data_IF_209628910571
#
_entry.id   IF_209628910571
#
_cell.length_a   1.000
_cell.length_b   1.000
_cell.length_c   1.000
_cell.angle_alpha   90.00
_cell.angle_beta   90.00
_cell.angle_gamma   90.00
#
_symmetry.space_group_name_H-M   'P 1'
#
loop_
_entity.id
_entity.type
_entity.pdbx_description
1 polymer ?
#
# COMPACT_ATOMS: atom_id res chain seq x y z
N UNK A 1 -16.72 11.06 14.01
CA UNK A 1 -15.74 9.83 14.14
C UNK A 1 -14.23 10.31 13.30
N UNK A 2 -13.47 10.09 13.71
CA UNK A 2 -12.22 10.29 12.68
C UNK A 2 -11.77 8.76 12.30
N UNK A 3 -10.68 8.69 11.76
CA UNK A 3 -10.44 7.49 10.64
C UNK A 3 -9.72 6.64 12.10
N UNK A 4 -9.55 5.60 12.06
CA UNK A 4 -8.83 4.29 13.23
C UNK A 4 -7.18 5.04 12.94
N UNK A 5 -6.69 5.41 13.51
CA UNK A 5 -4.97 5.88 14.07
C UNK A 5 -4.29 4.68 13.22
N UNK A 6 -3.04 5.02 12.77
CA UNK A 6 -2.02 4.16 12.49
C UNK A 6 -1.69 3.67 13.69
N UNK A 7 -0.77 2.45 13.60
CA UNK A 7 -0.12 2.25 15.22
C UNK A 7 1.52 2.26 14.31
N UNK A 8 2.50 3.16 14.38
CA UNK A 8 4.06 3.05 14.37
C UNK A 8 4.59 2.45 15.11
N UNK A 9 5.67 1.52 14.83
CA UNK A 9 6.40 0.71 15.61
C UNK A 9 5.73 -0.34 16.29
N UNK A 10 4.46 -1.31 16.05
CA UNK A 10 4.14 -2.21 16.09
C UNK A 10 3.69 -2.90 15.44
N UNK A 11 3.73 -4.28 15.26
CA UNK A 11 3.32 -5.64 14.93
C UNK A 11 1.89 -6.36 15.29
N UNK A 12 1.19 -6.33 14.19
CA UNK A 12 0.08 -7.29 14.80
C UNK A 12 0.48 -9.18 14.14
N UNK A 13 0.81 -9.73 14.48
CA UNK A 13 1.45 -11.09 14.41
C UNK A 13 0.33 -11.76 14.23
N UNK A 14 0.30 -12.64 12.98
CA UNK A 14 -0.53 -14.15 12.99
C UNK A 14 -1.50 -13.28 12.03
N UNK A 15 -2.50 -14.01 12.00
CA UNK A 15 -3.80 -13.97 11.17
C UNK A 15 -3.27 -13.45 9.83
N UNK A 16 -2.54 -13.68 8.82
CA UNK A 16 -1.98 -13.24 7.54
C UNK A 16 -3.51 -14.05 6.68
N UNK A 17 -4.18 -13.39 5.64
CA UNK A 17 -4.96 -13.65 4.56
C UNK A 17 -4.05 -13.51 3.65
N UNK A 18 -2.97 -12.40 3.40
CA UNK A 18 -2.24 -11.94 2.00
C UNK A 18 -1.48 -11.12 2.53
N UNK A 19 -0.20 -11.47 1.69
CA UNK A 19 0.94 -10.37 1.53
C UNK A 19 1.10 -9.68 -0.02
N UNK A 20 0.79 -8.51 0.00
CA UNK A 20 0.64 -7.96 -1.28
C UNK A 20 1.91 -6.28 -1.26
N UNK A 21 2.66 -6.42 -2.26
CA UNK A 21 3.22 -4.86 -1.77
C UNK A 21 2.35 -3.82 -1.72
N UNK A 22 2.41 -2.64 -1.36
CA UNK A 22 2.15 -1.32 -0.85
C UNK A 22 3.03 -0.27 -0.95
N UNK A 23 2.68 1.05 -1.16
CA UNK A 23 4.32 1.92 -1.46
C UNK A 23 3.90 2.62 0.34
N UNK A 24 3.25 2.42 1.00
CA UNK A 24 3.04 3.47 2.10
C UNK A 24 1.97 2.30 2.96
N UNK A 25 1.98 2.84 4.31
CA UNK A 25 1.00 2.48 5.22
C UNK A 25 -0.64 3.03 5.32
N UNK A 26 -0.74 3.59 4.66
CA UNK A 26 -1.43 4.78 4.63
C UNK A 26 -2.14 3.59 2.96
N UNK A 27 -1.66 3.87 1.96
CA UNK A 27 -2.00 2.86 0.79
C UNK A 27 -2.43 0.98 1.36
N UNK A 28 -1.59 0.42 2.30
CA UNK A 28 -2.10 -0.91 2.85
C UNK A 28 -3.31 -0.89 3.85
N UNK A 29 -3.46 0.27 4.39
CA UNK A 29 -4.83 0.63 4.78
C UNK A 29 -6.15 0.63 4.32
N UNK A 30 -5.80 1.22 2.91
CA UNK A 30 -6.74 0.89 1.83
C UNK A 30 -6.77 0.08 0.91
N UNK A 31 -5.69 -0.98 0.71
CA UNK A 31 -5.74 -1.88 0.73
C UNK A 31 -6.51 -3.24 1.73
N UNK A 32 -6.49 -2.91 2.82
CA UNK A 32 -7.15 -3.82 3.91
C UNK A 32 -8.78 -3.17 4.02
N UNK A 33 -9.16 -2.37 3.75
CA UNK A 33 -10.71 -1.80 3.64
C UNK A 33 -11.04 -2.13 2.67
N UNK A 34 -10.44 -2.43 1.50
CA UNK A 34 -11.02 -3.25 0.28
C UNK A 34 -11.34 -4.58 0.02
N UNK A 35 -10.18 -5.01 0.90
CA UNK A 35 -10.31 -6.67 1.10
C UNK A 35 -11.84 -6.74 2.32
N UNK A 36 -12.40 -8.27 1.45
CA UNK A 36 -13.98 -8.67 1.89
C UNK A 36 -13.48 -8.58 3.89
N UNK A 37 -12.34 -9.68 3.77
CA UNK A 37 -12.25 -10.32 4.90
C UNK A 37 -11.06 -9.39 5.85
N UNK A 38 -10.43 -8.75 5.42
CA UNK A 38 -9.63 -7.90 6.02
C UNK A 38 -10.12 -7.13 7.45
N UNK A 39 -9.55 -7.24 8.51
CA UNK A 39 -9.80 -6.53 9.75
C UNK A 39 -8.87 -5.78 9.95
N UNK A 40 -7.46 -6.07 9.84
CA UNK A 40 -6.16 -5.16 10.32
C UNK A 40 -5.30 -5.46 9.52
N UNK A 41 -3.76 -4.95 9.77
CA UNK A 41 -2.91 -5.16 8.88
C UNK A 41 -1.55 -4.79 9.69
N UNK A 42 -0.67 -5.52 8.68
CA UNK A 42 1.03 -4.69 9.25
C UNK A 42 1.89 -4.04 8.01
N UNK A 43 2.05 -3.24 7.97
CA UNK A 43 3.24 -2.59 6.94
C UNK A 43 4.21 -2.69 7.52
N UNK A 44 4.99 -3.36 6.53
CA UNK A 44 6.75 -3.81 6.66
C UNK A 44 7.42 -2.57 6.15
N UNK A 45 8.30 -1.60 6.40
CA UNK A 45 8.43 -0.69 5.32
C UNK A 45 10.16 -0.83 5.30
N UNK A 46 10.92 -1.78 6.10
CA UNK A 46 12.27 -2.40 6.43
C UNK A 46 11.98 -3.58 7.10
N UNK A 47 13.03 -4.50 6.56
CA UNK A 47 13.47 -5.62 6.91
C UNK A 47 14.35 -5.25 8.11
N UNK A 48 13.55 -5.98 8.81
CA UNK A 48 14.81 -5.81 10.88
C UNK A 48 16.33 -6.22 10.66
N UNK A 49 15.86 -7.28 10.29
CA UNK A 49 17.98 -8.38 9.70
C UNK A 49 18.73 -7.75 8.73
N UNK A 50 18.53 -6.70 7.53
CA UNK A 50 19.07 -6.03 6.76
C UNK A 50 18.82 -4.56 6.78
N UNK A 51 17.84 -4.18 7.31
CA UNK A 51 17.83 -2.57 7.11
C UNK A 51 17.22 -2.49 5.49
N UNK A 52 17.16 -3.57 4.94
CA UNK A 52 16.12 -2.88 3.25
C UNK A 52 14.94 -2.43 3.14
N UNK A 53 14.60 -1.37 2.58
CA UNK A 53 13.69 -0.97 2.36
C UNK A 53 12.50 -2.36 1.88
N UNK A 54 11.37 -2.39 2.28
CA UNK A 54 10.22 -3.36 2.16
C UNK A 54 8.95 -2.52 1.51
N UNK A 55 8.10 -3.27 0.96
CA UNK A 55 6.81 -3.06 0.81
C UNK A 55 5.63 -4.03 1.08
N UNK A 56 6.20 -4.47 2.12
CA UNK A 56 5.23 -5.66 2.45
C UNK A 56 3.67 -5.20 3.44
N UNK A 57 2.63 -5.42 2.38
CA UNK A 57 1.66 -5.05 3.21
C UNK A 57 0.77 -6.26 3.95
N UNK A 58 0.62 -6.58 4.57
CA UNK A 58 0.32 -7.50 5.39
C UNK A 58 -1.06 -7.75 5.60
N UNK A 59 -2.00 -7.82 4.49
CA UNK A 59 -3.84 -7.90 5.45
C UNK A 59 -3.71 -9.42 6.30
N UNK A 60 -4.64 -8.83 7.30
CA UNK A 60 -5.00 -9.77 8.46
C UNK A 60 -5.95 -9.96 9.21
N UNK A 61 -7.04 -11.03 9.64
CA UNK A 61 -8.10 -11.05 10.25
C UNK A 61 -8.18 -12.41 11.56
N UNK A 62 -8.72 -11.94 12.23
CA UNK A 62 -8.79 -13.06 13.55
C UNK A 62 -10.39 -13.10 13.65
N UNK A 63 -10.68 -14.36 14.78
CA UNK A 63 -12.06 -13.94 15.60
C UNK A 63 -11.38 -13.27 16.94
N UNK A 64 -12.17 -12.39 17.23
CA UNK A 64 -13.40 -11.34 16.87
C UNK A 64 -12.82 -10.23 15.95
N UNK A 65 -11.82 -9.94 15.40
CA UNK A 65 -11.68 -8.61 14.44
C UNK A 65 -10.57 -7.82 14.85
N UNK A 66 -9.85 -9.09 15.63
CA UNK A 66 -8.58 -7.71 16.94
C UNK A 66 -7.09 -8.44 16.63
N UNK A 67 -6.17 -7.83 16.29
CA UNK A 67 -4.81 -8.81 16.64
C UNK A 67 -4.63 -9.38 17.92
N UNK A 68 -4.53 -10.69 18.42
CA UNK A 68 -4.06 -11.47 19.73
C UNK A 68 -3.09 -10.54 20.24
N UNK A 69 -2.12 -10.25 19.84
CA UNK A 69 -0.84 -9.37 20.23
C UNK A 69 -0.55 -8.53 19.67
N UNK A 70 0.63 -7.62 20.20
CA UNK A 70 0.93 -6.46 19.89
C UNK A 70 2.22 -6.39 19.93
N UNK A 71 3.03 -6.64 19.11
CA UNK A 71 4.50 -6.51 19.29
C UNK A 71 5.70 -5.05 18.84
N UNK A 72 6.48 -4.80 19.76
CA UNK A 72 7.12 -3.65 19.26
C UNK A 72 8.14 -3.93 17.95
N UNK A 73 8.08 -3.37 17.19
CA UNK A 73 9.06 -3.14 15.85
C UNK A 73 9.28 -2.03 15.20
N UNK A 74 10.24 -1.44 15.33
CA UNK A 74 10.36 -0.37 14.44
C UNK A 74 9.97 -0.48 13.32
N UNK A 75 10.28 -1.32 12.59
CA UNK A 75 10.41 -1.55 11.09
C UNK A 75 8.65 -1.70 10.05
N UNK A 76 7.88 -1.69 11.17
CA UNK A 76 6.28 -2.16 10.69
C UNK A 76 5.62 -0.80 11.78
N UNK A 77 4.11 -0.53 10.52
CA UNK A 77 3.89 0.26 11.30
C UNK A 77 1.98 -0.79 10.72
N UNK A 78 1.13 -1.04 11.91
CA UNK A 78 -0.02 -1.83 12.00
C UNK A 78 -1.02 -0.50 12.12
N UNK A 79 -2.58 -1.20 11.53
CA UNK A 79 -3.38 -0.45 11.52
C UNK A 79 -4.73 -1.31 11.47
N UNK A 80 -5.74 -0.84 11.65
CA UNK A 80 -7.39 -1.68 11.34
C UNK A 80 -7.96 -1.15 9.69
N UNK A 81 -8.46 -1.97 9.10
CA UNK A 81 -9.28 -1.41 8.14
C UNK A 81 -10.64 -0.53 8.93
N UNK A 82 -10.55 0.40 7.51
CA UNK A 82 -11.63 1.81 7.54
C UNK A 82 -13.12 1.40 7.74
N UNK A 83 -14.40 1.92 7.90
CA UNK A 83 -15.33 1.20 8.00
C UNK A 83 -15.90 0.85 6.36
N UNK A 84 -16.38 0.28 6.22
CA UNK A 84 -16.70 -0.68 4.67
C UNK A 84 -17.77 0.47 3.89
N UNK A 85 -17.81 1.81 4.27
CA UNK A 85 -19.00 2.54 3.21
C UNK A 85 -18.28 2.56 1.77
N UNK A 86 -19.18 3.14 1.03
CA UNK A 86 -19.02 3.97 0.24
C UNK A 86 -18.38 5.09 -0.47
N UNK A 87 -17.89 5.61 0.75
CA UNK A 87 -16.93 7.15 0.70
C UNK A 87 -15.17 6.57 1.44
N UNK A 88 -15.11 4.95 1.58
CA UNK A 88 -14.15 4.74 1.85
C UNK A 88 -13.32 3.56 0.98
N UNK A 89 -14.84 3.15 0.37
CA UNK A 89 -14.43 1.97 -0.47
C UNK A 89 -13.58 2.69 -1.91
N UNK A 90 -14.41 3.84 -2.38
CA UNK A 90 -14.30 4.62 -3.90
C UNK A 90 -12.93 5.79 -3.28
N UNK A 91 -12.38 5.56 -1.77
CA UNK A 91 -10.98 6.57 -2.07
C UNK A 91 -10.14 5.88 -2.54
N UNK A 92 -10.22 6.93 -3.95
CA UNK A 92 -8.55 6.74 -4.33
C UNK A 92 -7.40 7.50 -3.35
N UNK A 93 -6.53 6.96 -3.25
CA UNK A 93 -5.47 7.76 -3.06
C UNK A 93 -4.31 7.81 -4.06
N UNK A 94 -3.99 9.16 -4.26
CA UNK A 94 -3.22 9.75 -5.93
C UNK A 94 -1.91 10.50 -5.08
N UNK A 95 -1.37 9.88 -4.30
CA UNK A 95 -0.26 10.62 -3.77
C UNK A 95 0.84 9.78 -5.26
N UNK A 96 2.02 10.44 -5.56
CA UNK A 96 3.14 10.53 -6.40
C UNK A 96 4.13 9.62 -5.26
N UNK A 97 4.88 9.22 -5.50
CA UNK A 97 6.51 8.09 -5.18
C UNK A 97 7.35 8.35 -5.55
N UNK A 98 7.79 9.17 -5.18
CA UNK A 98 9.74 9.12 -5.99
C UNK A 98 10.49 8.59 -5.70
N UNK A 99 11.32 7.88 -6.52
CA UNK A 99 12.18 6.77 -6.22
C UNK A 99 11.86 5.45 -5.76
N UNK A 100 10.67 5.37 -6.33
CA UNK A 100 9.77 4.30 -6.09
C UNK A 100 9.49 3.60 -7.49
N UNK A 101 9.67 2.44 -7.92
CA UNK A 101 9.68 1.64 -9.26
C UNK A 101 8.44 0.90 -9.38
N UNK A 102 6.83 0.79 -9.82
CA UNK A 102 6.12 0.13 -9.70
C UNK A 102 6.21 -0.81 -11.15
N UNK A 103 6.68 -2.27 -9.91
CA UNK A 103 6.79 -3.65 -11.06
C UNK A 103 5.63 -4.35 -11.31
N UNK A 104 5.32 -4.24 -12.51
CA UNK A 104 4.14 -5.21 -13.44
C UNK A 104 3.82 -5.64 -14.67
N UNK A 105 3.01 -5.91 -14.99
CA UNK A 105 2.57 -6.07 -16.25
C UNK A 105 3.10 -4.73 -17.40
N UNK A 106 3.22 -4.87 -18.27
CA UNK A 106 3.63 -3.48 -18.66
C UNK A 106 2.59 -3.33 -20.16
N UNK A 107 2.04 -2.69 -19.28
CA UNK A 107 0.44 -2.34 -21.06
C UNK A 107 0.76 -1.62 -22.15
N UNK A 108 1.82 -0.37 -21.66
CA UNK A 108 2.34 0.58 -22.91
C UNK A 108 4.03 1.51 -22.09
N UNK A 109 4.76 0.95 -23.18
CA UNK A 109 6.03 2.02 -22.68
C UNK A 109 5.92 3.21 -23.76
N UNK A 110 6.58 3.81 -23.49
CA UNK A 110 7.01 5.41 -24.82
C UNK A 110 7.54 6.62 -23.79
N UNK A 111 7.57 7.79 -24.64
CA UNK A 111 8.11 8.74 -24.16
C UNK A 111 6.79 9.73 -23.85
N UNK A 112 6.83 10.66 -23.01
CA UNK A 112 5.71 11.45 -22.02
C UNK A 112 6.37 12.99 -22.35
N UNK A 113 5.89 14.07 -22.01
CA UNK A 113 7.04 15.68 -21.47
C UNK A 113 7.07 15.37 -20.60
N UNK A 114 5.87 14.87 -19.44
CA UNK A 114 6.00 15.48 -18.43
C UNK A 114 5.00 14.17 -17.38
N UNK A 115 5.60 13.80 -16.26
CA UNK A 115 5.02 12.97 -15.36
C UNK A 115 2.73 12.78 -15.41
N UNK A 116 2.94 14.07 -15.28
CA UNK A 116 1.23 14.61 -15.31
C UNK A 116 0.63 13.56 -16.64
N UNK A 117 1.35 14.09 -17.77
CA UNK A 117 1.02 13.55 -18.95
C UNK A 117 0.81 11.99 -18.74
N UNK A 118 2.41 11.25 -18.13
CA UNK A 118 2.06 9.83 -17.61
C UNK A 118 1.19 9.56 -17.69
N UNK A 119 0.96 10.17 -15.88
CA UNK A 119 -0.64 9.87 -14.89
C UNK A 119 -1.73 9.79 -15.79
N UNK A 120 -1.95 10.64 -16.99
CA UNK A 120 -3.42 11.33 -17.34
C UNK A 120 -3.33 9.88 -18.44
N UNK A 121 -2.16 9.26 -18.96
CA UNK A 121 -2.04 8.32 -20.13
C UNK A 121 -2.33 6.93 -19.14
N UNK A 122 -2.27 6.95 -17.89
CA UNK A 122 -2.77 5.61 -17.26
C UNK A 122 -4.02 5.87 -16.83
N UNK A 123 -4.93 6.94 -16.23
CA UNK A 123 -6.00 6.97 -16.01
C UNK A 123 -7.06 6.76 -17.04
N UNK A 124 -6.91 7.15 -18.45
CA UNK A 124 -7.31 6.90 -19.55
C UNK A 124 -7.55 5.60 -19.72
N UNK A 125 -6.76 4.65 -19.58
CA UNK A 125 -6.66 3.71 -19.75
C UNK A 125 -7.30 2.64 -18.55
N UNK A 126 -8.57 2.02 -19.06
CA UNK A 126 -9.12 1.27 -18.09
C UNK A 126 -8.14 -0.24 -17.44
N UNK A 127 -7.45 -0.47 -18.20
CA UNK A 127 -6.48 -1.39 -18.01
C UNK A 127 -5.77 -1.35 -17.11
N UNK A 128 -4.81 -0.18 -16.79
CA UNK A 128 -3.62 0.86 -16.15
C UNK A 128 -4.37 0.79 -14.33
N UNK A 129 -3.30 0.03 -13.86
CA UNK A 129 -3.72 0.29 -12.24
C UNK A 129 -2.14 1.31 -11.81
N UNK A 130 -1.82 1.44 -12.37
CA UNK A 130 -0.37 1.92 -11.87
C UNK A 130 0.86 2.81 -13.32
N UNK A 131 1.03 3.47 -12.93
CA UNK A 131 2.18 4.05 -13.66
C UNK A 131 4.14 3.90 -12.99
N UNK A 132 4.94 3.84 -14.17
CA UNK A 132 6.18 4.26 -13.60
C UNK A 132 6.57 5.08 -14.51
N UNK A 133 7.19 6.60 -14.30
CA UNK A 133 7.81 7.64 -15.09
C UNK A 133 9.32 7.82 -14.39
N UNK A 134 10.27 7.90 -15.90
CA UNK A 134 11.54 7.80 -15.70
C UNK A 134 11.76 9.08 -15.84
N UNK A 135 12.44 10.30 -15.34
CA UNK A 135 12.67 11.59 -15.94
C UNK A 135 13.30 11.40 -16.78
N UNK A 136 13.79 12.48 -17.60
CA UNK A 136 14.74 12.76 -18.57
C UNK A 136 16.67 12.76 -17.45
N UNK A 137 17.08 11.63 -18.25
CA UNK A 137 18.10 11.36 -17.79
C UNK A 137 18.35 10.74 -16.66
N UNK A 138 16.87 10.07 -16.56
CA UNK A 138 17.57 8.62 -15.21
C UNK A 138 17.65 7.18 -16.30
N UNK A 139 18.62 6.38 -15.99
CA UNK A 139 19.49 4.96 -16.14
C UNK A 139 17.87 4.33 -15.72
N UNK A 140 17.03 3.52 -16.35
CA UNK A 140 16.58 2.61 -16.39
C UNK A 140 17.01 1.11 -15.81
#
# INVERSE_FOLDING_TARGET
GGDPPLQPSVDFPGGDLLVTPSPDEASCQILCTNHPDCDFFSYHSVDPGTGQRRFDCHLKTSEPGVPETRKPDSGVTSGFSLPKTPEYLTRCLAPSYDGVEFVGNVLSFGFVTSREECEASCTRNPGCQFYTYYPAGSTG
#
